data_IF_881026203064
#
_entry.id   IF_881026203064
#
_cell.length_a   1.000
_cell.length_b   1.000
_cell.length_c   1.000
_cell.angle_alpha   90.00
_cell.angle_beta   90.00
_cell.angle_gamma   90.00
#
_symmetry.space_group_name_H-M   'P 1'
#
loop_
_entity.id
_entity.type
_entity.pdbx_description
1 polymer ?
#
# COMPACT_ATOMS: atom_id res chain seq x y z
N UNK A 1 6.02 -12.27 16.68
CA UNK A 1 6.63 -11.58 16.59
C UNK A 1 7.63 -10.69 17.92
N UNK A 2 7.92 -9.60 17.56
CA UNK A 2 9.08 -9.25 18.82
C UNK A 2 8.30 -8.20 20.11
N UNK A 3 7.28 -8.08 19.42
CA UNK A 3 6.18 -8.03 20.41
C UNK A 3 5.89 -8.87 21.20
N UNK A 4 5.67 -9.94 21.19
CA UNK A 4 5.50 -11.04 22.34
C UNK A 4 6.58 -11.25 23.38
N UNK A 5 7.79 -10.60 22.36
CA UNK A 5 8.50 -10.81 23.51
C UNK A 5 8.65 -9.92 24.80
N UNK A 6 7.42 -9.05 24.86
CA UNK A 6 7.43 -8.27 26.31
C UNK A 6 6.50 -8.95 27.12
N UNK A 7 5.84 -8.37 28.10
CA UNK A 7 5.04 -8.90 29.40
C UNK A 7 4.04 -8.88 28.56
N UNK A 8 2.77 -10.12 28.60
CA UNK A 8 1.67 -9.87 28.27
C UNK A 8 0.42 -8.85 27.84
N UNK A 9 0.69 -8.33 28.96
CA UNK A 9 -0.44 -6.96 28.88
C UNK A 9 0.53 -5.81 28.00
N UNK A 10 1.83 -5.80 27.71
CA UNK A 10 2.39 -4.91 27.46
C UNK A 10 2.40 -5.60 25.31
N UNK A 11 2.39 -6.70 25.34
CA UNK A 11 1.87 -7.42 24.04
C UNK A 11 0.85 -7.08 24.05
N UNK A 12 -0.66 -7.12 24.18
CA UNK A 12 -1.70 -7.13 23.80
C UNK A 12 -2.27 -5.30 23.74
N UNK A 13 -1.66 -4.57 24.30
CA UNK A 13 -1.18 -2.97 24.28
C UNK A 13 -0.65 -2.87 23.24
N UNK A 14 0.56 -3.60 22.75
CA UNK A 14 1.35 -3.59 21.07
C UNK A 14 0.56 -3.41 20.37
N UNK A 15 -0.01 -4.71 20.19
CA UNK A 15 -0.94 -5.01 19.08
C UNK A 15 -2.01 -4.61 18.60
N UNK A 16 -2.83 -4.23 19.83
CA UNK A 16 -3.54 -3.03 19.14
C UNK A 16 -3.53 -1.67 19.19
N UNK A 17 -2.09 -0.97 19.17
CA UNK A 17 -1.48 -0.11 18.64
C UNK A 17 -1.28 -0.51 17.54
N UNK A 18 -0.83 -1.86 16.79
CA UNK A 18 -0.21 -1.96 15.12
C UNK A 18 -1.59 -1.74 14.43
N UNK A 19 -2.75 -2.37 15.36
CA UNK A 19 -4.20 -2.72 14.50
C UNK A 19 -4.69 -1.53 14.33
N UNK A 20 -4.15 -0.41 14.96
CA UNK A 20 -4.84 0.60 14.69
C UNK A 20 -3.95 1.94 13.79
N UNK A 21 -2.95 1.98 13.69
CA UNK A 21 -1.78 1.92 13.04
C UNK A 21 -1.93 1.69 11.52
N UNK A 22 -2.67 0.36 11.17
CA UNK A 22 -3.22 -0.33 10.10
C UNK A 22 -4.30 0.11 9.71
N UNK A 23 -5.28 0.74 10.28
CA UNK A 23 -6.21 1.10 9.81
C UNK A 23 -6.07 2.50 9.90
N UNK A 24 -5.51 3.07 10.32
CA UNK A 24 -5.10 4.67 9.44
C UNK A 24 -3.70 4.60 8.51
N UNK A 25 -3.40 3.38 8.18
CA UNK A 25 -2.67 3.14 6.49
C UNK A 25 -3.39 3.48 5.61
N UNK A 26 -4.56 2.23 6.10
CA UNK A 26 -5.66 1.78 5.26
C UNK A 26 -6.28 3.53 4.15
N UNK A 27 -6.54 4.29 5.30
CA UNK A 27 -7.54 5.49 4.96
C UNK A 27 -6.40 5.94 4.11
N UNK A 28 -4.58 6.80 4.64
CA UNK A 28 -4.00 7.12 3.97
C UNK A 28 -3.90 6.53 2.50
N UNK A 29 -3.52 5.30 2.28
CA UNK A 29 -3.67 4.92 1.23
C UNK A 29 -4.77 4.66 0.02
N UNK A 30 -6.07 4.97 0.77
CA UNK A 30 -7.23 5.56 0.22
C UNK A 30 -6.92 6.52 -0.40
N UNK A 31 -6.85 7.79 0.49
CA UNK A 31 -6.53 8.49 -0.27
C UNK A 31 -5.78 8.73 -1.27
N UNK A 32 -4.36 8.28 -1.66
CA UNK A 32 -3.36 7.95 -2.22
C UNK A 32 -4.28 7.81 -3.62
N UNK A 33 -4.43 6.57 -3.01
CA UNK A 33 -5.02 5.87 -4.55
C UNK A 33 -6.45 6.76 -5.26
N UNK A 34 -7.08 6.98 -4.45
CA UNK A 34 -7.80 8.16 -4.95
C UNK A 34 -7.41 9.83 -5.56
N UNK A 35 -6.64 9.80 -5.25
CA UNK A 35 -5.82 11.46 -6.05
C UNK A 35 -5.26 10.91 -7.20
N UNK A 36 -4.43 9.72 -7.08
CA UNK A 36 -3.96 9.03 -8.35
C UNK A 36 -4.87 8.81 -9.48
N UNK A 37 -5.65 8.00 -9.24
CA UNK A 37 -7.15 7.54 -10.44
C UNK A 37 -7.63 8.74 -10.99
N UNK A 38 -8.02 9.86 -9.96
CA UNK A 38 -8.41 10.86 -10.13
C UNK A 38 -7.83 11.86 -10.95
N UNK A 39 -6.30 11.94 -10.65
CA UNK A 39 -5.26 12.65 -11.05
C UNK A 39 -5.59 14.42 -10.59
N UNK A 40 -5.76 14.21 -9.15
CA UNK A 40 -6.14 15.18 -8.22
C UNK A 40 -4.71 15.89 -8.24
N UNK A 41 -3.87 16.25 -9.10
CA UNK A 41 -2.50 16.82 -8.56
C UNK A 41 -1.82 17.81 -7.34
N UNK A 42 -2.72 18.82 -6.89
CA UNK A 42 -2.65 19.58 -5.73
C UNK A 42 -2.92 18.36 -4.72
N UNK A 43 -3.79 17.95 -4.59
CA UNK A 43 -4.23 16.63 -3.02
C UNK A 43 -2.73 15.88 -3.22
N UNK A 44 -2.04 15.51 -4.40
CA UNK A 44 -1.28 14.39 -4.39
C UNK A 44 0.33 15.11 -3.69
N UNK A 45 0.58 16.56 -3.80
CA UNK A 45 1.37 17.15 -3.35
C UNK A 45 1.25 17.39 -2.04
N UNK A 46 0.48 17.74 -1.71
CA UNK A 46 -0.07 17.74 0.15
C UNK A 46 0.23 16.27 0.72
N UNK A 47 -0.71 15.52 0.06
CA UNK A 47 -0.20 14.03 0.72
C UNK A 47 1.23 13.80 0.37
N UNK A 48 1.77 13.69 -0.66
CA UNK A 48 3.34 13.63 -0.55
C UNK A 48 4.35 14.44 0.57
N UNK A 49 4.01 15.65 1.04
CA UNK A 49 4.57 16.33 1.49
C UNK A 49 4.14 15.94 3.03
N UNK A 50 2.70 15.58 3.40
CA UNK A 50 2.80 15.18 4.96
C UNK A 50 3.30 13.27 4.96
N UNK A 51 3.48 12.69 3.84
CA UNK A 51 4.30 11.44 3.96
C UNK A 51 5.67 11.71 4.14
N UNK A 52 6.58 12.98 3.68
CA UNK A 52 7.60 13.17 3.65
C UNK A 52 8.18 13.43 5.23
N UNK A 53 6.85 13.79 5.90
CA UNK A 53 7.24 14.21 7.37
C UNK A 53 7.16 13.06 8.27
N UNK A 54 6.92 11.82 8.23
CA UNK A 54 6.68 10.61 8.53
C UNK A 54 8.19 9.61 9.35
N UNK A 55 9.00 10.11 7.93
CA UNK A 55 10.65 9.62 8.63
C UNK A 55 10.39 7.81 7.55
N UNK A 56 11.91 7.37 7.77
CA UNK A 56 12.37 6.49 6.59
C UNK A 56 11.14 5.23 7.28
N UNK A 57 11.16 5.15 8.59
CA UNK A 57 10.55 3.57 9.17
C UNK A 57 9.26 3.79 8.88
N UNK A 58 8.51 5.10 8.99
CA UNK A 58 7.25 4.95 8.64
C UNK A 58 6.72 4.77 7.25
N UNK A 59 7.85 5.16 6.25
CA UNK A 59 7.36 5.19 5.13
C UNK A 59 7.31 4.09 4.17
N UNK A 60 8.40 3.33 4.83
CA UNK A 60 9.05 1.71 4.53
C UNK A 60 7.45 0.96 5.25
N UNK A 61 6.86 1.57 6.72
CA UNK A 61 5.80 0.28 7.10
C UNK A 61 4.77 0.86 6.20
N UNK A 62 4.66 1.75 5.18
CA UNK A 62 3.07 2.56 4.62
C UNK A 62 3.28 1.25 3.40
N UNK A 63 4.21 1.36 3.12
CA UNK A 63 4.83 1.14 1.73
C UNK A 63 4.52 -0.52 1.93
N UNK A 64 5.13 -1.19 2.56
CA UNK A 64 4.46 -3.32 3.08
C UNK A 64 2.93 -3.19 3.63
N UNK A 65 2.38 -2.28 4.36
CA UNK A 65 1.23 -2.54 4.38
C UNK A 65 0.23 -2.03 3.22
N UNK A 66 0.76 -1.41 1.88
CA UNK A 66 -0.07 -1.59 0.60
C UNK A 66 0.79 -2.59 -0.31
N UNK A 67 1.75 -3.37 -0.20
CA UNK A 67 1.85 -4.78 -0.68
C UNK A 67 1.40 -5.44 0.22
N UNK A 68 1.25 -5.54 1.06
CA UNK A 68 0.30 -6.83 2.05
C UNK A 68 -0.93 -6.56 0.88
N UNK A 69 -1.77 -5.73 1.33
CA UNK A 69 -3.40 -5.90 0.76
C UNK A 69 -3.54 -6.30 -0.76
N UNK A 70 -2.27 -5.98 -1.41
CA UNK A 70 -1.71 -6.61 -2.82
C UNK A 70 -1.78 -7.76 -2.90
N UNK A 71 -1.36 -8.55 -2.23
CA UNK A 71 -0.71 -9.58 -1.79
C UNK A 71 -1.99 -10.33 -1.14
N UNK A 72 -2.89 -9.89 -0.68
CA UNK A 72 -4.57 -10.46 -0.28
C UNK A 72 -5.19 -10.47 -1.33
N UNK A 73 -5.20 -9.31 -2.18
CA UNK A 73 -5.72 -9.30 -3.41
C UNK A 73 -5.33 -9.83 -4.50
N UNK A 74 -4.34 -10.71 -4.71
CA UNK A 74 -3.61 -11.58 -5.45
C UNK A 74 -4.32 -12.97 -5.08
N UNK A 75 -4.28 -13.43 -3.99
CA UNK A 75 -4.89 -14.82 -3.15
C UNK A 75 -6.19 -14.72 -4.07
N UNK A 76 -6.50 -13.70 -3.58
CA UNK A 76 -8.53 -13.76 -3.70
C UNK A 76 -8.69 -13.88 -5.01
N UNK A 77 -7.71 -13.30 -5.87
CA UNK A 77 -8.41 -13.48 -7.25
C UNK A 77 -7.96 -14.99 -7.94
N UNK A 78 -6.69 -15.39 -7.74
CA UNK A 78 -6.27 -16.96 -8.45
C UNK A 78 -6.92 -18.06 -7.39
N UNK A 79 -7.39 -17.76 -6.14
CA UNK A 79 -7.45 -18.75 -5.22
C UNK A 79 -9.29 -18.85 -4.44
N UNK A 80 -9.63 -17.47 -4.55
CA UNK A 80 -11.54 -17.33 -4.12
C UNK A 80 -10.94 -16.39 -2.76
N UNK A 81 -12.15 -15.96 -2.55
CA UNK A 81 -11.73 -15.14 -0.84
C UNK A 81 -11.97 -15.76 -0.21
N UNK A 82 -12.24 -17.28 0.02
CA UNK A 82 -12.28 -17.81 1.56
C UNK A 82 -10.79 -18.13 1.68
N UNK A 83 -9.40 -18.03 0.69
CA UNK A 83 -8.41 -18.48 1.41
C UNK A 83 -7.36 -17.33 1.90
N UNK A 84 -8.42 -15.93 2.46
CA UNK A 84 -7.87 -15.53 2.61
C UNK A 84 -8.44 -15.21 4.16
N UNK A 85 -9.17 -15.63 4.74
CA UNK A 85 -9.53 -16.21 6.04
C UNK A 85 -8.83 -15.23 7.29
N UNK A 86 -7.78 -15.07 7.15
CA UNK A 86 -6.74 -14.72 8.01
C UNK A 86 -6.87 -13.25 7.68
N UNK A 87 -7.11 -12.64 6.90
CA UNK A 87 -7.34 -11.37 6.96
C UNK A 87 -8.28 -10.77 7.46
N UNK A 88 -8.51 -9.27 7.83
CA UNK A 88 -9.85 -8.90 8.15
C UNK A 88 -10.73 -8.73 7.33
N UNK A 89 -12.02 -8.43 7.59
CA UNK A 89 -12.88 -7.73 6.67
C UNK A 89 -12.88 -6.89 6.14
N UNK A 90 -12.15 -5.39 6.59
CA UNK A 90 -11.48 -4.53 6.21
C UNK A 90 -10.53 -4.58 5.25
N UNK A 91 -9.69 -5.59 5.46
CA UNK A 91 -8.77 -5.95 4.78
C UNK A 91 -9.33 -6.52 3.46
N UNK A 92 -9.58 -7.52 3.60
CA UNK A 92 -10.51 -8.26 2.25
C UNK A 92 -10.96 -7.10 1.55
N UNK A 93 -11.82 -6.45 2.27
CA UNK A 93 -13.08 -5.75 1.42
C UNK A 93 -12.17 -4.79 0.41
N UNK A 94 -10.88 -3.91 1.35
CA UNK A 94 -10.00 -3.41 0.25
C UNK A 94 -9.36 -3.86 -1.06
N UNK A 95 -8.76 -4.86 -0.09
CA UNK A 95 -8.49 -6.08 -1.46
C UNK A 95 -9.26 -6.15 -2.60
N UNK A 96 -10.63 -6.40 -2.43
CA UNK A 96 -11.34 -6.56 -3.47
C UNK A 96 -11.69 -5.46 -4.38
N UNK A 97 -11.63 -4.61 -4.04
CA UNK A 97 -11.80 -3.17 -4.61
C UNK A 97 -10.63 -3.17 -5.62
N UNK A 98 -9.23 -3.35 -5.41
CA UNK A 98 -8.13 -3.46 -5.63
C UNK A 98 -8.10 -4.34 -6.91
N UNK A 99 -8.52 -5.16 -6.44
CA UNK A 99 -9.10 -6.69 -7.96
C UNK A 99 -9.94 -5.69 -9.03
N UNK A 100 -10.83 -4.86 -8.59
CA UNK A 100 -11.65 -4.25 -9.85
C UNK A 100 -11.27 -2.84 -10.04
N UNK A 101 -9.94 -2.89 -9.80
CA UNK A 101 -8.94 -1.09 -10.20
C UNK A 101 -7.84 -1.95 -10.55
N UNK A 102 -7.45 -3.08 -10.54
CA UNK A 102 -6.03 -3.68 -11.20
C UNK A 102 -6.18 -4.86 -11.28
N UNK A 103 -6.24 -5.60 -12.72
CA UNK A 103 -5.74 -6.75 -12.98
C UNK A 103 -4.41 -7.40 -11.92
N UNK A 104 -3.98 -8.90 -12.25
CA UNK A 104 -3.51 -9.57 -11.84
C UNK A 104 -1.71 -8.86 -12.06
N UNK A 105 -1.62 -8.50 -13.23
CA UNK A 105 -0.14 -8.02 -14.09
C UNK A 105 0.09 -6.54 -13.55
N UNK A 106 -1.07 -6.13 -13.13
CA UNK A 106 -1.61 -4.33 -12.49
C UNK A 106 -0.64 -4.87 -11.68
N UNK A 107 -0.85 -4.94 -10.56
CA UNK A 107 -0.80 -5.65 -9.25
C UNK A 107 0.15 -6.29 -8.75
N UNK A 108 0.74 -7.08 -10.03
CA UNK A 108 2.08 -6.86 -9.67
C UNK A 108 3.30 -6.28 -10.05
N UNK A 109 3.66 -5.82 -10.84
CA UNK A 109 3.91 -4.44 -11.36
C UNK A 109 4.07 -3.37 -9.96
N UNK A 110 2.91 -3.24 -9.61
CA UNK A 110 2.84 -2.17 -8.38
C UNK A 110 3.81 -2.87 -7.17
N UNK A 111 3.67 -4.33 -7.15
CA UNK A 111 4.40 -4.41 -5.76
C UNK A 111 5.82 -4.32 -6.12
N UNK A 112 6.55 -4.52 -7.49
CA UNK A 112 7.86 -4.20 -7.85
C UNK A 112 8.46 -2.98 -7.29
N UNK A 113 7.37 -2.38 -8.13
CA UNK A 113 7.38 -0.97 -7.72
C UNK A 113 7.56 -0.07 -6.30
N UNK A 114 6.56 -0.94 -5.63
CA UNK A 114 6.81 -0.50 -4.04
C UNK A 114 8.32 -1.37 -3.56
N UNK A 115 8.32 -2.64 -3.85
CA UNK A 115 9.85 -2.88 -3.37
C UNK A 115 10.85 -2.01 -4.14
N UNK A 116 11.09 -1.24 -4.80
CA UNK A 116 12.10 -0.63 -5.44
C UNK A 116 12.16 0.34 -4.54
N UNK A 117 10.87 1.10 -4.09
CA UNK A 117 10.96 2.43 -3.16
C UNK A 117 11.37 1.97 -2.13
N UNK A 118 10.80 1.31 -1.25
CA UNK A 118 11.46 0.70 -0.41
C UNK A 118 12.98 0.44 -0.08
N UNK A 119 13.88 0.60 -1.28
CA UNK A 119 15.19 -0.04 -1.25
C UNK A 119 15.88 1.03 -1.34
N UNK A 120 14.52 2.49 -2.14
CA UNK A 120 15.95 3.77 -1.77
C UNK A 120 15.23 4.40 -0.91
N UNK A 121 14.39 3.93 -0.07
CA UNK A 121 14.02 4.54 1.37
C UNK A 121 15.67 4.22 2.12
N UNK A 122 15.81 3.03 1.70
CA UNK A 122 16.60 2.65 2.79
C UNK A 122 18.16 2.94 2.76
N UNK A 123 18.00 3.83 1.53
CA UNK A 123 19.52 4.53 0.92
C UNK A 123 19.20 5.91 1.04
N UNK A 124 18.45 6.80 2.21
CA UNK A 124 18.69 7.84 2.00
C UNK A 124 17.48 8.60 0.98
N UNK A 125 17.00 7.73 -0.34
CA UNK A 125 16.56 8.87 -1.33
C UNK A 125 15.43 10.01 -0.81
N UNK A 126 15.26 11.47 -1.34
CA UNK A 126 14.60 12.23 -0.78
C UNK A 126 13.32 11.56 -1.13
N UNK A 127 12.36 11.87 -0.17
CA UNK A 127 10.91 11.17 0.47
C UNK A 127 10.12 11.79 -0.93
N UNK A 128 10.34 13.13 -0.92
CA UNK A 128 8.93 13.83 -1.91
C UNK A 128 9.30 13.23 -3.40
N UNK A 129 10.20 13.56 -3.65
CA UNK A 129 11.16 12.67 -5.34
C UNK A 129 10.97 11.04 -5.25
N UNK A 130 10.87 10.74 -4.31
CA UNK A 130 10.10 9.19 -4.34
C UNK A 130 8.75 8.64 -4.70
N UNK A 131 8.33 9.59 -3.74
CA UNK A 131 6.71 9.60 -3.66
C UNK A 131 5.93 10.26 -4.60
N UNK A 132 6.47 11.23 -5.73
CA UNK A 132 6.10 11.68 -6.56
C UNK A 132 6.69 11.19 -7.86
N UNK A 133 7.88 10.21 -8.16
CA UNK A 133 8.15 9.64 -8.95
C UNK A 133 7.10 8.34 -8.90
N UNK A 134 6.89 7.24 -7.51
CA UNK A 134 6.05 6.15 -7.59
C UNK A 134 4.42 6.50 -7.58
N UNK A 135 4.27 7.82 -7.64
CA UNK A 135 2.69 8.35 -7.59
C UNK A 135 2.35 8.55 -9.01
N UNK A 136 3.42 8.62 -10.37
CA UNK A 136 3.44 8.67 -11.81
C UNK A 136 3.11 7.38 -12.37
N UNK A 137 4.42 6.96 -11.55
CA UNK A 137 4.27 4.93 -12.09
C UNK A 137 3.56 4.37 -11.64
N UNK A 138 2.93 4.80 -10.64
CA UNK A 138 1.40 3.72 -10.10
C UNK A 138 0.04 4.58 -11.21
N UNK A 139 0.02 5.50 -11.51
CA UNK A 139 -1.09 5.89 -12.52
C UNK A 139 -0.93 5.74 -13.35
N UNK A 140 0.23 5.31 -14.62
CA UNK A 140 0.46 4.57 -15.74
C UNK A 140 0.01 3.36 -15.53
N UNK A 141 0.40 2.49 -14.59
CA UNK A 141 0.12 1.31 -14.62
C UNK A 141 -1.08 1.20 -13.94
N UNK A 142 -2.10 1.97 -13.12
CA UNK A 142 -3.15 1.57 -13.35
C UNK A 142 -4.17 1.84 -14.67
N UNK A 143 -3.52 3.25 -15.27
CA UNK A 143 -4.40 4.08 -16.14
C UNK A 143 -4.13 3.05 -17.99
N UNK A 144 -3.02 2.31 -17.24
CA UNK A 144 -2.46 1.60 -19.02
C UNK A 144 -2.78 -0.12 -19.05
N UNK A 145 -4.31 -0.40 -18.60
CA UNK A 145 -5.06 -1.40 -18.55
C UNK A 145 -5.14 -1.73 -19.68
N UNK A 146 -6.00 -1.00 -20.67
CA UNK A 146 -6.27 -0.95 -21.87
C UNK A 146 -5.35 -1.25 -22.94
N UNK A 147 -4.62 -0.73 -22.87
CA UNK A 147 -2.87 -0.12 -23.29
C UNK A 147 -1.59 -1.54 -23.35
N UNK A 148 -1.92 -2.16 -22.23
CA UNK A 148 -1.35 -3.58 -21.90
C UNK A 148 -1.76 -4.72 -22.50
N UNK A 149 -3.24 -4.77 -23.05
CA UNK A 149 -3.92 -5.58 -23.76
C UNK A 149 -3.63 -5.42 -25.37
N UNK A 150 -3.69 -3.91 -25.93
CA UNK A 150 -3.62 -3.85 -27.05
C UNK A 150 -2.03 -4.24 -27.29
N UNK A 151 -0.87 -3.35 -26.56
CA UNK A 151 0.11 -3.61 -27.33
C UNK A 151 0.93 -5.34 -26.92
#
# INVERSE_FOLDING_TARGET
TQIAALAEGNYREAVHLLQHEDDDWQAVLREWLNMIVKRNLQGQVKWIEEMSKNGREKQKQFLKYFTHLLEIALRAEVMGPEVTQQASSNELDFALRLNKLCGIGQQEAIINELDKASYYIERNANPKMLFHALSIKLYHIISNNSLILVN
#
